data_IF_233858148394
#
_entry.id   IF_233858148394
#
_cell.length_a   1.000
_cell.length_b   1.000
_cell.length_c   1.000
_cell.angle_alpha   90.00
_cell.angle_beta   90.00
_cell.angle_gamma   90.00
#
_symmetry.space_group_name_H-M   'P 1'
#
loop_
_entity.id
_entity.type
_entity.pdbx_description
1 polymer ?
#
# COMPACT_ATOMS: atom_id res chain seq x y z
N UNK A 1 -23.98 18.71 -1.31
CA UNK A 1 -22.53 18.24 -1.60
C UNK A 1 -21.84 17.00 -2.04
N UNK A 2 -22.79 15.98 -2.31
CA UNK A 2 -23.51 14.42 -2.11
C UNK A 2 -23.06 14.42 -3.59
N UNK A 3 -23.94 15.42 -4.24
CA UNK A 3 -23.52 14.90 -6.30
C UNK A 3 -22.42 15.23 -6.49
N UNK A 4 -21.60 16.30 -6.52
CA UNK A 4 -20.65 16.85 -7.10
C UNK A 4 -19.81 15.44 -7.13
N UNK A 5 -19.09 15.27 -5.79
CA UNK A 5 -18.11 14.19 -5.18
C UNK A 5 -18.44 12.88 -6.12
N UNK A 6 -20.03 12.73 -6.48
CA UNK A 6 -20.24 11.63 -7.22
C UNK A 6 -19.53 11.60 -8.90
N UNK A 7 -20.24 12.57 -9.50
CA UNK A 7 -19.92 13.00 -10.50
C UNK A 7 -18.24 13.07 -10.60
N UNK A 8 -17.64 13.82 -10.21
CA UNK A 8 -16.02 13.60 -9.95
C UNK A 8 -15.45 12.07 -10.02
N UNK A 9 -15.82 11.62 -9.30
CA UNK A 9 -15.54 10.52 -9.28
C UNK A 9 -15.72 9.20 -10.42
N UNK A 10 -17.04 9.57 -11.07
CA UNK A 10 -17.48 9.00 -12.28
C UNK A 10 -16.54 9.46 -13.11
N UNK A 11 -16.66 10.41 -13.30
CA UNK A 11 -16.22 11.22 -14.69
C UNK A 11 -14.14 10.54 -14.55
N UNK A 12 -13.44 10.34 -13.13
CA UNK A 12 -12.06 10.32 -12.61
C UNK A 12 -12.16 8.80 -13.66
N UNK A 13 -13.00 7.83 -13.09
CA UNK A 13 -13.19 6.17 -13.79
C UNK A 13 -13.16 6.06 -14.78
N UNK A 14 -14.10 6.71 -15.75
CA UNK A 14 -13.93 6.92 -16.71
C UNK A 14 -12.87 7.38 -17.69
N UNK A 15 -11.87 8.49 -16.80
CA UNK A 15 -10.89 8.65 -17.93
C UNK A 15 -9.99 7.75 -17.66
N UNK A 16 -10.01 7.04 -16.62
CA UNK A 16 -8.91 5.86 -15.91
C UNK A 16 -9.31 4.56 -16.66
N UNK A 17 -10.33 4.56 -17.38
CA UNK A 17 -10.72 3.10 -18.27
C UNK A 17 -10.91 3.75 -19.52
N UNK A 18 -11.07 4.98 -20.23
CA UNK A 18 -11.03 5.18 -21.52
C UNK A 18 -9.38 5.59 -22.06
N UNK A 19 -8.61 5.82 -21.17
CA UNK A 19 -7.40 6.12 -21.90
C UNK A 19 -6.56 4.54 -21.86
N UNK A 20 -6.51 3.54 -21.88
CA UNK A 20 -6.11 1.95 -21.58
C UNK A 20 -5.91 2.37 -23.12
N UNK A 21 -5.90 2.72 -24.30
CA UNK A 21 -6.06 2.30 -25.54
C UNK A 21 -3.92 3.09 -26.11
N UNK A 22 -3.74 3.47 -25.54
CA UNK A 22 -2.29 3.61 -25.89
C UNK A 22 -1.20 3.65 -25.09
N UNK A 23 -1.29 2.62 -23.96
CA UNK A 23 -0.10 2.60 -23.19
C UNK A 23 0.21 1.07 -23.61
N UNK A 24 1.29 1.59 -23.35
CA UNK A 24 3.21 0.15 -23.74
C UNK A 24 2.45 -0.58 -22.46
N UNK A 25 2.78 -1.93 -23.21
CA UNK A 25 2.37 -3.15 -22.15
C UNK A 25 3.62 -2.69 -20.58
N UNK A 26 3.21 -3.33 -19.05
CA UNK A 26 4.12 -3.35 -18.42
C UNK A 26 5.58 -4.01 -18.41
N UNK A 27 6.65 -2.84 -18.47
CA UNK A 27 7.77 -3.13 -18.55
C UNK A 27 7.85 -3.66 -17.21
N UNK A 28 9.18 -4.46 -17.08
CA UNK A 28 10.05 -5.14 -15.93
C UNK A 28 9.33 -4.23 -14.71
N UNK A 29 10.00 -4.69 -13.03
CA UNK A 29 10.27 -3.93 -12.17
C UNK A 29 11.43 -2.91 -12.76
N UNK A 30 10.83 -1.71 -12.10
CA UNK A 30 11.57 -0.09 -12.40
C UNK A 30 12.04 0.57 -10.51
N UNK A 31 12.67 1.13 -10.10
CA UNK A 31 12.74 1.71 -9.51
C UNK A 31 11.69 3.04 -8.89
N UNK A 32 11.08 2.43 -7.94
CA UNK A 32 8.88 3.87 -7.65
C UNK A 32 8.91 4.02 -6.10
N UNK A 33 8.23 4.76 -6.21
CA UNK A 33 8.16 5.56 -5.44
C UNK A 33 6.51 5.90 -5.24
N UNK A 34 5.69 5.66 -4.11
CA UNK A 34 4.74 5.25 -3.71
C UNK A 34 3.74 6.03 -2.67
N UNK A 35 2.85 6.95 -2.64
CA UNK A 35 2.20 6.91 -1.85
C UNK A 35 0.87 6.45 -1.54
N UNK A 36 0.66 6.07 -0.48
CA UNK A 36 -1.04 5.71 -0.08
C UNK A 36 -1.11 6.31 0.99
N UNK A 37 -2.83 5.89 1.03
CA UNK A 37 -3.85 6.96 1.82
C UNK A 37 -4.76 5.78 2.40
N UNK A 38 -5.55 5.49 3.08
CA UNK A 38 -5.93 4.82 3.61
C UNK A 38 -6.25 4.75 5.03
N UNK A 39 -7.42 3.36 5.62
CA UNK A 39 -7.75 3.75 7.06
C UNK A 39 -7.38 2.34 7.23
N UNK A 40 -6.85 2.49 8.82
CA UNK A 40 -6.25 1.42 9.57
C UNK A 40 -7.28 1.39 10.56
N UNK A 41 -7.32 0.18 11.55
CA UNK A 41 -7.85 -0.44 12.55
C UNK A 41 -9.28 -0.80 11.89
N UNK A 42 -9.23 -1.59 10.70
CA UNK A 42 -10.39 -1.89 9.55
C UNK A 42 -11.53 -2.41 10.16
N UNK A 43 -11.15 -3.26 10.77
CA UNK A 43 -12.46 -4.37 11.84
C UNK A 43 -12.34 -3.95 13.19
N UNK A 44 -11.93 -3.33 13.83
CA UNK A 44 -12.17 -2.85 15.10
C UNK A 44 -13.24 -1.55 15.10
N UNK A 45 -13.63 -0.99 16.14
CA UNK A 45 -14.68 -0.04 16.40
C UNK A 45 -14.17 1.36 16.09
N UNK A 46 -12.60 1.34 16.13
CA UNK A 46 -12.37 2.70 16.15
C UNK A 46 -11.42 2.95 14.46
N UNK A 47 -11.92 3.45 13.44
CA UNK A 47 -10.93 3.79 12.40
C UNK A 47 -10.66 5.06 11.99
N UNK A 48 -9.68 5.04 11.34
CA UNK A 48 -8.53 6.41 11.55
C UNK A 48 -8.53 6.46 9.99
N UNK A 49 -7.77 7.49 9.67
CA UNK A 49 -7.32 7.97 8.34
C UNK A 49 -5.63 7.60 8.49
N UNK A 50 -5.24 7.09 7.47
CA UNK A 50 -3.55 6.77 7.55
C UNK A 50 -2.91 6.76 5.91
N UNK A 51 -1.30 7.59 6.01
CA UNK A 51 -0.98 7.84 4.97
C UNK A 51 0.61 7.26 5.10
N UNK A 52 0.98 6.73 4.05
CA UNK A 52 1.98 6.09 3.95
C UNK A 52 3.30 6.16 3.07
N UNK A 53 4.42 6.46 2.80
CA UNK A 53 5.72 6.61 1.51
C UNK A 53 6.55 5.40 1.48
N UNK A 54 5.95 4.53 0.31
CA UNK A 54 7.26 3.08 0.13
C UNK A 54 7.95 3.52 -0.94
N UNK A 55 9.60 3.36 -0.82
CA UNK A 55 10.54 3.57 -2.21
C UNK A 55 10.37 1.82 -2.09
N UNK A 56 10.52 1.41 -3.28
CA UNK A 56 10.75 -0.14 -4.15
C UNK A 56 11.74 0.27 -5.00
N UNK A 57 12.44 -0.63 -4.90
CA UNK A 57 14.10 -0.49 -5.41
C UNK A 57 13.73 -1.72 -6.41
N UNK A 58 15.21 -2.25 -7.47
CA UNK A 58 15.12 -2.90 -8.69
C UNK A 58 15.07 -4.14 -7.74
N UNK A 59 14.49 -5.65 -8.66
CA UNK A 59 14.71 -6.59 -7.96
C UNK A 59 15.89 -7.08 -7.38
N UNK A 60 16.48 -8.01 -6.47
CA UNK A 60 17.47 -8.42 -5.87
C UNK A 60 17.36 -10.17 -6.11
N UNK A 61 16.47 -11.01 -6.48
CA UNK A 61 16.17 -12.23 -6.93
C UNK A 61 14.66 -12.28 -7.83
N UNK A 62 14.65 -12.59 -8.74
CA UNK A 62 13.72 -12.82 -9.87
C UNK A 62 12.86 -11.54 -9.80
N UNK A 63 11.95 -11.89 -9.21
CA UNK A 63 10.88 -10.82 -9.16
C UNK A 63 10.64 -10.07 -7.57
N UNK A 64 11.57 -10.33 -7.06
CA UNK A 64 11.04 -9.52 -5.35
C UNK A 64 12.07 -8.64 -5.16
N UNK A 65 11.22 -7.57 -4.93
CA UNK A 65 12.18 -6.16 -4.82
C UNK A 65 12.05 -5.85 -2.98
N UNK A 66 13.10 -5.61 -2.85
CA UNK A 66 13.29 -4.87 -1.51
C UNK A 66 12.63 -3.40 -1.55
N UNK A 67 11.67 -3.16 -0.25
CA UNK A 67 11.33 -2.40 -0.21
C UNK A 67 11.56 -1.72 1.14
N UNK A 68 11.18 -0.12 1.64
CA UNK A 68 11.46 0.70 2.96
C UNK A 68 10.31 1.67 2.85
N UNK A 69 9.81 1.72 3.64
CA UNK A 69 8.72 2.58 3.85
C UNK A 69 8.25 3.16 5.52
N UNK A 70 7.35 3.96 5.43
CA UNK A 70 7.01 4.69 6.44
C UNK A 70 5.58 4.98 6.55
N UNK A 71 4.89 4.84 7.19
CA UNK A 71 3.48 4.63 7.45
C UNK A 71 2.93 5.98 8.90
N UNK A 72 2.12 6.80 8.57
CA UNK A 72 1.71 7.38 10.15
C UNK A 72 -0.14 7.63 9.85
N UNK A 73 -0.93 7.42 11.28
CA UNK A 73 -2.14 7.46 11.36
C UNK A 73 -2.52 9.03 11.73
N UNK A 74 -4.09 9.80 11.58
CA UNK A 74 -4.42 10.42 12.31
C UNK A 74 -3.93 10.66 13.77
N UNK A 75 -4.44 9.02 14.67
CA UNK A 75 -4.32 9.13 15.48
C UNK A 75 -2.17 8.98 16.03
N UNK A 76 -1.63 9.60 15.01
CA UNK A 76 -0.36 9.59 15.56
C UNK A 76 0.69 8.40 15.78
N UNK A 77 0.21 7.11 15.30
CA UNK A 77 0.40 5.87 15.36
C UNK A 77 1.53 5.74 13.61
N UNK A 78 2.65 5.56 14.38
CA UNK A 78 3.73 5.38 13.18
C UNK A 78 4.49 4.00 12.97
N UNK A 79 4.67 3.72 11.63
CA UNK A 79 5.69 2.55 11.15
C UNK A 79 6.13 2.82 10.27
N UNK A 80 8.07 2.55 10.82
CA UNK A 80 8.70 2.19 9.87
C UNK A 80 9.10 0.95 9.72
N UNK A 81 9.40 0.81 8.00
CA UNK A 81 9.69 -0.66 7.97
C UNK A 81 10.48 -0.94 6.50
N UNK A 82 11.04 -2.11 6.74
CA UNK A 82 12.11 -2.19 5.34
C UNK A 82 11.61 -3.70 5.19
N UNK A 83 11.49 -4.59 3.98
CA UNK A 83 10.71 -5.78 3.52
C UNK A 83 10.89 -6.32 2.07
N UNK A 84 10.04 -7.21 1.68
CA UNK A 84 10.30 -7.34 0.07
C UNK A 84 8.60 -7.41 -0.22
N UNK A 85 8.44 -7.03 -1.75
CA UNK A 85 7.60 -7.78 -2.05
C UNK A 85 7.91 -7.97 -3.40
N UNK A 86 6.57 -8.68 -3.90
CA UNK A 86 6.53 -9.58 -5.44
C UNK A 86 6.51 -9.09 -6.58
N UNK A 87 6.63 -9.50 -7.65
CA UNK A 87 6.51 -8.37 -8.44
C UNK A 87 5.89 -9.24 -9.72
N UNK A 88 3.86 -9.35 -9.68
CA UNK A 88 3.33 -10.68 -10.61
C UNK A 88 2.52 -9.15 -11.89
N UNK A 89 3.35 -9.77 -12.89
CA UNK A 89 2.04 -9.17 -13.95
C UNK A 89 1.29 -9.62 -14.59
N UNK A 90 -0.18 -9.55 -14.07
CA UNK A 90 -1.35 -10.33 -14.67
C UNK A 90 -1.92 -9.94 -15.72
N UNK A 91 -1.48 -9.24 -16.47
CA UNK A 91 -1.30 -8.57 -17.96
C UNK A 91 -1.21 -7.47 -18.27
N UNK A 92 -1.30 -6.90 -19.59
CA UNK A 92 -0.63 -5.35 -19.82
C UNK A 92 -0.73 -4.16 -19.28
N UNK A 93 -1.52 -4.23 -18.50
CA UNK A 93 -1.76 -3.20 -17.94
C UNK A 93 -2.20 -3.35 -16.02
N UNK A 94 -2.15 -4.51 -15.79
CA UNK A 94 -2.56 -4.99 -14.17
C UNK A 94 -1.38 -6.08 -13.80
N UNK A 95 -0.78 -6.02 -11.99
CA UNK A 95 -0.13 -6.36 -11.48
C UNK A 95 -0.66 -6.54 -10.08
N UNK A 96 -0.41 -7.69 -9.31
CA UNK A 96 -0.36 -7.71 -8.38
C UNK A 96 0.58 -8.18 -7.29
N UNK A 97 0.74 -7.68 -6.36
CA UNK A 97 2.15 -7.32 -5.08
C UNK A 97 1.96 -7.76 -3.84
N UNK A 98 2.15 -8.54 -3.89
CA UNK A 98 2.62 -9.19 -2.06
C UNK A 98 3.36 -9.33 -1.43
N UNK A 99 3.21 -8.60 -0.41
CA UNK A 99 4.12 -7.94 0.32
C UNK A 99 4.45 -8.73 1.99
N UNK A 100 5.63 -8.85 2.42
CA UNK A 100 6.03 -8.99 3.69
C UNK A 100 6.94 -8.17 3.93
N UNK A 101 6.93 -7.29 4.99
CA UNK A 101 8.05 -6.62 6.00
C UNK A 101 7.96 -6.76 7.46
N UNK A 102 9.13 -6.05 8.33
CA UNK A 102 9.55 -6.33 9.26
C UNK A 102 9.61 -4.68 9.72
N UNK A 103 9.23 -4.10 10.65
CA UNK A 103 9.69 -2.52 11.03
C UNK A 103 9.38 -2.43 12.94
N UNK A 104 8.98 -0.97 12.94
CA UNK A 104 9.43 -0.66 14.22
C UNK A 104 8.11 0.58 14.47
N UNK A 105 7.18 0.02 15.13
CA UNK A 105 6.08 0.42 15.51
C UNK A 105 6.09 1.01 16.96
N UNK A 106 5.33 2.38 16.37
CA UNK A 106 5.41 3.51 17.72
C UNK A 106 3.54 3.89 17.94
N UNK A 107 2.72 2.98 18.98
CA UNK A 107 1.50 3.86 19.26
C UNK A 107 1.79 5.36 19.55
N UNK A 108 0.52 6.18 18.50
CA UNK A 108 0.31 7.21 19.09
C UNK A 108 -1.00 7.46 19.96
N UNK A 109 -1.96 7.97 19.78
CA UNK A 109 -3.42 7.46 20.44
C UNK A 109 -4.26 6.63 19.94
N UNK A 110 -3.89 5.86 18.85
CA UNK A 110 -4.39 5.05 18.28
C UNK A 110 -3.89 3.64 19.23
N UNK A 111 -3.97 2.31 18.07
CA UNK A 111 -3.89 0.64 18.45
C UNK A 111 -2.72 0.82 19.49
N UNK A 112 -2.47 -0.12 20.20
CA UNK A 112 -1.64 -0.70 20.95
C UNK A 112 -1.04 -2.03 20.42
N UNK A 113 -0.12 -2.36 19.37
CA UNK A 113 -0.11 -3.57 19.27
C UNK A 113 0.59 -4.39 20.03
N UNK A 114 1.23 -4.10 21.80
CA UNK A 114 1.51 -4.66 22.35
C UNK A 114 3.10 -4.59 22.62
N UNK A 115 3.40 -4.50 21.65
CA UNK A 115 5.34 -4.40 21.13
C UNK A 115 5.77 -3.32 20.10
N UNK A 116 7.00 -3.45 19.67
CA UNK A 116 7.73 -2.49 19.14
C UNK A 116 8.16 -2.73 17.63
N UNK A 117 8.10 -4.00 17.65
CA UNK A 117 8.69 -5.05 16.32
C UNK A 117 7.61 -5.57 16.07
N UNK A 118 6.92 -5.29 14.47
CA UNK A 118 5.91 -6.08 13.89
C UNK A 118 6.04 -6.16 12.58
N UNK A 119 5.19 -7.07 12.31
CA UNK A 119 5.45 -7.61 11.03
C UNK A 119 4.16 -7.57 10.00
N UNK A 120 4.52 -6.99 8.75
CA UNK A 120 3.40 -6.04 7.88
C UNK A 120 3.34 -7.42 6.85
N UNK A 121 2.09 -8.29 6.59
CA UNK A 121 1.77 -9.27 5.57
C UNK A 121 0.72 -8.42 4.90
N UNK A 122 0.77 -8.54 3.22
CA UNK A 122 -0.46 -7.80 2.51
C UNK A 122 -0.12 -8.06 0.97
N UNK A 123 -0.96 -7.55 0.60
CA UNK A 123 -0.85 -7.36 -1.23
C UNK A 123 -1.54 -6.16 -1.84
N UNK A 124 -1.09 -5.81 -2.84
CA UNK A 124 -1.37 -4.55 -3.76
C UNK A 124 -2.30 -5.33 -4.43
N UNK A 125 -3.25 -4.78 -5.35
CA UNK A 125 -3.37 -4.51 -7.15
C UNK A 125 -2.99 -3.60 -7.08
N UNK A 126 -2.44 -3.20 -8.43
CA UNK A 126 -2.44 -2.12 -9.14
C UNK A 126 -2.53 -1.77 -10.58
N UNK A 127 -2.96 -1.13 -11.21
CA UNK A 127 -3.34 -0.60 -12.29
C UNK A 127 -2.11 0.49 -13.20
N UNK A 128 -1.42 0.17 -14.28
CA UNK A 128 -1.15 1.28 -15.11
C UNK A 128 -1.97 2.31 -15.81
N UNK A 129 -2.13 3.60 -15.58
CA UNK A 129 -2.45 4.44 -15.51
C UNK A 129 -1.39 5.73 -16.81
N UNK A 130 -0.80 5.53 -16.73
CA UNK A 130 0.30 5.62 -17.80
C UNK A 130 1.57 5.22 -17.64
N UNK A 131 2.60 5.73 -18.85
CA UNK A 131 3.75 4.77 -18.97
C UNK A 131 4.71 4.83 -17.36
N UNK A 132 4.44 6.30 -16.13
CA UNK A 132 5.28 6.03 -15.29
C UNK A 132 4.18 6.14 -14.21
N UNK A 133 3.03 6.13 -14.37
CA UNK A 133 2.14 6.29 -13.41
C UNK A 133 0.75 4.52 -12.94
N UNK A 134 0.88 3.79 -11.81
CA UNK A 134 0.28 3.42 -11.58
C UNK A 134 -0.91 3.82 -10.49
N UNK A 135 -2.06 3.54 -10.08
CA UNK A 135 -3.35 3.18 -9.19
C UNK A 135 -3.18 1.75 -8.54
N UNK A 136 -2.90 2.09 -6.95
CA UNK A 136 -3.52 0.77 -6.59
C UNK A 136 -4.59 0.85 -5.21
N UNK A 137 -5.08 -0.46 -5.09
CA UNK A 137 -5.35 -0.91 -4.24
C UNK A 137 -4.78 -1.92 -3.37
N UNK A 138 -4.61 -1.41 -1.64
CA UNK A 138 -4.25 -2.31 -1.17
C UNK A 138 -4.59 -3.65 0.31
N UNK A 139 -4.49 -4.05 0.58
CA UNK A 139 -5.00 -4.87 2.01
C UNK A 139 -3.29 -4.92 2.65
N UNK A 140 -3.25 -4.84 3.91
CA UNK A 140 -2.67 -5.76 4.69
C UNK A 140 -2.66 -5.01 6.26
N UNK A 141 -2.09 -6.60 7.10
CA UNK A 141 -1.88 -7.26 8.29
C UNK A 141 -0.66 -6.27 8.92
N UNK A 142 -1.13 -5.80 10.15
CA UNK A 142 0.53 -5.58 10.57
C UNK A 142 -0.04 -6.43 12.39
N UNK A 143 1.19 -7.17 12.68
CA UNK A 143 0.97 -7.50 14.28
C UNK A 143 2.45 -7.97 14.49
N UNK A 144 2.73 -8.47 16.04
CA UNK A 144 3.55 -8.84 16.16
C UNK A 144 4.29 -10.04 16.32
N UNK A 145 3.52 -11.10 15.39
CA UNK A 145 3.52 -12.74 15.68
C UNK A 145 3.46 -13.55 16.95
N UNK A 146 2.99 -12.87 18.02
CA UNK A 146 3.17 -13.14 19.64
C UNK A 146 4.86 -13.00 20.26
N UNK A 147 5.25 -12.52 19.42
CA UNK A 147 6.73 -11.93 19.86
C UNK A 147 6.36 -11.38 21.50
N UNK A 148 5.97 -10.78 21.36
CA UNK A 148 4.80 -10.00 23.25
C UNK A 148 3.82 -10.57 23.74
N UNK A 149 3.54 -10.52 24.62
CA UNK A 149 2.53 -11.04 25.52
C UNK A 149 1.12 -10.95 24.55
N UNK A 150 1.12 -9.65 24.47
CA UNK A 150 -0.21 -9.00 23.70
C UNK A 150 0.12 -8.87 22.08
N UNK A 151 -1.01 -9.58 21.36
CA UNK A 151 -0.91 -9.00 19.90
C UNK A 151 -2.39 -9.22 19.52
N UNK A 152 -2.85 -7.78 19.30
CA UNK A 152 -4.38 -8.08 18.84
C UNK A 152 -4.46 -7.79 17.25
N UNK A 153 -2.88 -6.66 16.76
CA UNK A 153 -3.25 -6.59 15.52
C UNK A 153 -3.95 -5.61 14.81
N UNK A 154 -3.82 -5.16 13.48
CA UNK A 154 -4.21 -4.18 12.71
C UNK A 154 -4.54 -4.67 11.00
N UNK A 155 -5.85 -4.17 11.13
CA UNK A 155 -5.74 -4.02 9.17
C UNK A 155 -5.82 -2.75 8.40
N UNK A 156 -5.14 -2.99 7.55
CA UNK A 156 -5.12 -1.58 6.76
C UNK A 156 -5.85 -1.32 5.77
N UNK A 157 -6.80 -0.87 4.43
CA UNK A 157 -6.78 -0.80 3.32
C UNK A 157 -6.73 0.35 2.86
N UNK A 158 -5.91 0.52 1.88
CA UNK A 158 -5.38 1.74 1.14
C UNK A 158 -5.37 1.97 -0.66
N UNK A 159 -5.28 3.02 -0.91
CA UNK A 159 -5.09 3.14 -2.05
C UNK A 159 -3.81 4.15 -2.64
N UNK A 160 -3.09 3.98 -3.92
CA UNK A 160 -2.04 4.21 -3.66
C UNK A 160 -1.72 4.27 -4.75
N UNK A 161 -0.81 5.51 -4.91
CA UNK A 161 -0.24 6.02 -6.18
C UNK A 161 1.26 5.62 -6.31
N UNK A 162 1.62 5.26 -7.48
CA UNK A 162 3.25 4.69 -7.48
C UNK A 162 3.44 5.48 -8.82
N UNK A 163 4.67 6.02 -8.71
CA UNK A 163 5.75 6.56 -9.69
C UNK A 163 6.67 5.80 -10.24
N UNK A 164 6.84 5.56 -11.28
CA UNK A 164 7.98 4.65 -11.70
C UNK A 164 8.88 5.68 -12.06
N UNK A 165 10.60 5.98 -11.14
CA UNK A 165 11.58 6.74 -11.12
C UNK A 165 12.52 6.37 -12.38
#
# INVERSE_FOLDING_TARGET
MTSVIRLTLITLLYFVCNNAASMGAINGPKRELTVAFGTANLFDGSRYAGYGLEYRDLPVWRKLRPIIGFSNTREHDQYAYIGVRYFFVLNEVWRFNPTFAIGLYNSGNGINLGGRVEFRSGFEFSRQISDRVHLGFGFSHLSNSRIYRSNPGTETLELSLTITL
#
